data_IF_663612915499
#
_entry.id   IF_663612915499
#
_cell.length_a   1.000
_cell.length_b   1.000
_cell.length_c   1.000
_cell.angle_alpha   90.00
_cell.angle_beta   90.00
_cell.angle_gamma   90.00
#
_symmetry.space_group_name_H-M   'P 1'
#
loop_
_entity.id
_entity.type
_entity.pdbx_description
1 polymer ?
#
# COMPACT_ATOMS: atom_id res chain seq x y z
N UNK A 1 -6.61 34.32 -21.40
CA UNK A 1 -5.74 33.96 -20.44
C UNK A 1 -5.69 32.53 -20.92
N UNK A 2 -4.07 32.30 -21.02
CA UNK A 2 -3.11 31.04 -21.34
C UNK A 2 -4.32 29.50 -20.44
N UNK A 3 -4.20 29.24 -20.82
CA UNK A 3 -4.93 27.52 -20.38
C UNK A 3 -3.17 27.21 -19.46
N UNK A 4 -3.28 27.46 -18.03
CA UNK A 4 -2.25 27.73 -17.12
C UNK A 4 -1.89 25.75 -16.43
N UNK A 5 -3.60 25.37 -16.93
CA UNK A 5 -3.92 24.10 -16.21
C UNK A 5 -3.71 23.08 -17.57
N UNK A 6 -2.50 21.81 -17.20
CA UNK A 6 -2.17 20.49 -18.36
C UNK A 6 -3.22 19.58 -17.30
N UNK A 7 -3.69 18.57 -18.67
CA UNK A 7 -4.57 17.39 -17.77
C UNK A 7 -4.12 16.47 -18.67
N UNK A 8 -4.38 15.51 -18.02
CA UNK A 8 -3.40 14.15 -18.26
C UNK A 8 -3.89 13.16 -18.01
N UNK A 9 -4.88 12.24 -18.80
CA UNK A 9 -5.13 10.56 -18.33
C UNK A 9 -4.17 9.92 -18.49
N UNK A 10 -3.90 8.91 -16.83
CA UNK A 10 -2.76 8.49 -16.46
C UNK A 10 -3.38 6.92 -16.84
N UNK A 11 -2.13 5.51 -17.10
CA UNK A 11 -2.37 4.25 -17.02
C UNK A 11 -1.34 3.51 -16.52
N UNK A 12 -1.50 3.23 -14.91
CA UNK A 12 -0.25 2.28 -14.09
C UNK A 12 -0.71 0.70 -14.85
N UNK A 13 0.39 -0.42 -15.07
CA UNK A 13 0.29 -1.62 -15.32
C UNK A 13 0.94 -2.16 -13.96
N UNK A 14 0.15 -3.09 -13.14
CA UNK A 14 0.81 -3.01 -11.80
C UNK A 14 2.08 -4.65 -12.52
N UNK A 15 3.47 -4.47 -12.49
CA UNK A 15 3.81 -5.88 -12.55
C UNK A 15 4.34 -6.35 -11.85
N UNK A 16 4.00 -6.46 -10.58
CA UNK A 16 4.51 -6.98 -9.29
C UNK A 16 3.26 -6.75 -8.57
N UNK A 17 2.67 -7.71 -7.56
CA UNK A 17 1.61 -7.42 -6.52
C UNK A 17 1.82 -6.00 -5.92
N UNK A 18 0.68 -5.44 -5.73
CA UNK A 18 0.80 -3.72 -5.32
C UNK A 18 0.01 -3.99 -4.21
N UNK A 19 0.12 -3.55 -3.20
CA UNK A 19 -0.33 -3.35 -1.76
C UNK A 19 -0.79 -1.80 -1.05
N UNK A 20 -1.64 -1.34 -1.07
CA UNK A 20 -1.63 0.22 -0.75
C UNK A 20 -3.08 -0.59 0.55
N UNK A 21 -2.49 -0.04 1.74
CA UNK A 21 -3.11 -0.22 3.40
C UNK A 21 -4.57 0.52 3.47
N UNK A 22 -5.38 0.36 4.06
CA UNK A 22 -6.66 0.83 4.79
C UNK A 22 -5.75 1.33 5.92
N UNK A 23 -5.01 0.52 6.92
CA UNK A 23 -5.01 0.29 8.30
C UNK A 23 -5.30 -0.70 9.12
N UNK A 24 -6.60 -1.20 8.31
CA UNK A 24 -7.62 -1.99 8.79
C UNK A 24 -7.19 -3.96 8.91
N UNK A 25 -6.95 -4.57 9.73
CA UNK A 25 -6.58 -5.94 9.77
C UNK A 25 -7.50 -6.64 10.05
N UNK A 26 -7.80 -7.38 8.93
CA UNK A 26 -8.53 -8.67 9.05
C UNK A 26 -7.96 -9.88 9.75
N UNK A 27 -9.07 -10.18 11.07
CA UNK A 27 -8.05 -11.33 11.88
C UNK A 27 -8.85 -12.55 11.46
N UNK A 28 -8.16 -13.53 12.04
CA UNK A 28 -8.22 -15.31 11.78
C UNK A 28 -9.94 -15.59 11.55
N UNK A 29 -10.88 -14.41 12.75
CA UNK A 29 -12.36 -14.45 12.72
C UNK A 29 -13.00 -13.30 12.08
N UNK A 30 -12.50 -13.04 10.81
CA UNK A 30 -13.08 -12.09 9.79
C UNK A 30 -12.62 -12.40 8.61
N UNK A 31 -12.27 -13.79 8.39
CA UNK A 31 -12.45 -14.48 7.13
C UNK A 31 -12.54 -16.08 6.98
N UNK A 32 -13.05 -16.35 5.91
CA UNK A 32 -13.64 -17.78 5.83
C UNK A 32 -12.35 -18.41 4.63
N UNK A 33 -11.29 -18.88 4.64
CA UNK A 33 -10.47 -20.28 3.83
C UNK A 33 -11.38 -21.28 3.31
N UNK A 34 -11.21 -21.49 1.81
CA UNK A 34 -12.15 -22.44 1.57
C UNK A 34 -10.73 -23.42 0.80
N UNK A 35 -10.67 -24.59 1.06
CA UNK A 35 -9.56 -25.21 0.81
C UNK A 35 -9.14 -26.00 -0.27
N UNK A 36 -10.91 -26.21 -0.80
CA UNK A 36 -11.32 -26.71 -2.16
C UNK A 36 -11.45 -26.15 -3.31
N UNK A 37 -11.86 -24.61 -2.86
CA UNK A 37 -11.52 -23.38 -4.25
C UNK A 37 -10.49 -22.67 -4.14
N UNK A 38 -9.73 -23.10 -3.20
CA UNK A 38 -8.38 -22.20 -3.13
C UNK A 38 -8.62 -20.60 -2.74
N UNK A 39 -9.67 -19.92 -2.64
CA UNK A 39 -9.95 -18.71 -1.88
C UNK A 39 -9.99 -18.47 -0.58
N UNK A 40 -10.40 -17.34 -0.41
CA UNK A 40 -10.59 -16.52 1.06
C UNK A 40 -11.68 -15.56 0.92
N UNK A 41 -12.84 -16.02 1.55
CA UNK A 41 -13.89 -15.60 1.58
C UNK A 41 -13.82 -14.61 2.77
N UNK A 42 -13.92 -12.80 2.77
CA UNK A 42 -15.10 -12.20 3.32
C UNK A 42 -16.44 -11.56 3.47
N UNK A 43 -16.79 -12.22 4.68
CA UNK A 43 -18.22 -12.39 4.46
C UNK A 43 -18.43 -10.59 5.14
N UNK A 44 -19.97 -10.20 4.83
CA UNK A 44 -20.62 -9.44 5.21
C UNK A 44 -21.62 -9.82 6.72
N UNK A 45 -20.57 -9.39 7.65
CA UNK A 45 -20.37 -9.63 9.18
C UNK A 45 -22.24 -9.85 9.51
N UNK A 46 -22.87 -8.11 8.89
CA UNK A 46 -23.93 -8.20 9.78
C UNK A 46 -25.16 -9.10 9.02
N UNK A 47 -24.88 -9.93 7.62
CA UNK A 47 -25.87 -11.00 6.63
C UNK A 47 -25.20 -12.12 7.82
N UNK A 48 -24.11 -12.70 7.69
CA UNK A 48 -23.90 -13.19 8.59
C UNK A 48 -24.20 -13.88 10.14
N UNK A 49 -24.45 -12.72 11.08
CA UNK A 49 -24.82 -12.64 12.17
C UNK A 49 -26.48 -13.19 12.28
N UNK A 50 -27.12 -12.63 11.64
CA UNK A 50 -28.76 -12.26 11.23
C UNK A 50 -28.85 -13.97 10.78
N UNK A 51 -28.16 -14.45 9.75
CA UNK A 51 -28.24 -15.74 9.25
C UNK A 51 -28.01 -16.62 10.49
N UNK A 52 -27.19 -16.43 11.45
CA UNK A 52 -26.62 -17.73 12.67
C UNK A 52 -27.56 -17.18 13.69
N UNK A 53 -28.39 -15.86 13.80
CA UNK A 53 -29.67 -15.95 14.74
C UNK A 53 -30.69 -16.26 14.01
N UNK A 54 -31.05 -16.59 12.84
CA UNK A 54 -32.19 -16.78 12.49
C UNK A 54 -31.85 -18.55 12.72
N UNK A 55 -30.74 -19.08 13.05
CA UNK A 55 -30.56 -20.63 13.34
C UNK A 55 -30.27 -20.99 14.99
N UNK A 56 -30.21 -19.89 15.95
CA UNK A 56 -30.37 -19.65 17.06
C UNK A 56 -28.75 -20.05 17.62
N UNK A 57 -28.33 -19.44 16.34
CA UNK A 57 -26.22 -19.74 16.68
C UNK A 57 -25.67 -18.64 17.49
N UNK A 58 -26.61 -17.39 17.63
CA UNK A 58 -26.17 -16.16 18.22
C UNK A 58 -25.20 -16.62 19.49
N UNK A 59 -25.67 -16.80 20.63
CA UNK A 59 -24.96 -17.15 21.77
C UNK A 59 -23.37 -18.28 21.43
N UNK A 60 -23.63 -18.94 20.64
CA UNK A 60 -22.01 -19.87 20.34
C UNK A 60 -21.45 -18.65 19.83
N UNK A 61 -21.86 -17.86 18.98
CA UNK A 61 -20.93 -16.89 18.12
C UNK A 61 -20.18 -16.10 18.83
N UNK A 62 -21.34 -15.37 19.66
CA UNK A 62 -20.67 -14.55 20.77
C UNK A 62 -20.15 -14.89 21.72
N UNK A 63 -20.29 -15.92 21.95
CA UNK A 63 -18.78 -16.88 23.29
C UNK A 63 -17.57 -17.09 22.20
N UNK A 64 -17.65 -17.34 21.16
CA UNK A 64 -16.28 -17.96 20.12
C UNK A 64 -15.79 -16.33 19.81
N UNK A 65 -16.38 -14.96 19.39
CA UNK A 65 -16.17 -14.17 19.19
C UNK A 65 -15.16 -13.35 20.41
N UNK A 66 -15.56 -14.04 21.89
CA UNK A 66 -15.09 -13.00 23.04
C UNK A 66 -13.96 -14.38 23.38
N UNK A 67 -13.29 -15.17 23.06
CA UNK A 67 -12.34 -16.16 22.86
C UNK A 67 -12.98 -16.80 24.46
N UNK A 68 -14.05 -17.56 24.13
CA UNK A 68 -14.45 -18.90 24.62
C UNK A 68 -13.49 -20.28 24.53
N UNK A 69 -14.35 -21.31 24.62
CA UNK A 69 -13.08 -22.59 24.64
C UNK A 69 -12.61 -22.84 23.48
N UNK A 70 -13.38 -22.16 22.14
CA UNK A 70 -13.09 -22.09 21.31
C UNK A 70 -12.39 -20.83 20.00
N UNK A 71 -11.86 -20.18 20.96
CA UNK A 71 -11.30 -18.73 20.91
C UNK A 71 -10.38 -18.60 19.74
N UNK A 72 -9.56 -20.05 19.64
CA UNK A 72 -8.47 -20.12 19.16
C UNK A 72 -8.55 -20.44 17.49
N UNK A 73 -10.01 -21.11 17.29
CA UNK A 73 -10.24 -21.57 15.64
C UNK A 73 -10.76 -20.53 14.79
N UNK A 74 -10.03 -20.77 13.98
CA UNK A 74 -10.42 -20.01 12.41
C UNK A 74 -11.81 -19.36 12.49
N UNK A 75 -12.77 -18.23 12.02
CA UNK A 75 -14.17 -18.84 11.38
C UNK A 75 -14.20 -19.78 10.54
N UNK A 76 -13.90 -20.08 9.55
CA UNK A 76 -14.23 -21.33 8.66
C UNK A 76 -14.42 -22.42 9.42
N UNK A 77 -13.28 -23.07 10.70
CA UNK A 77 -13.53 -24.30 11.38
C UNK A 77 -14.42 -24.07 12.01
N UNK A 78 -14.65 -22.69 12.65
CA UNK A 78 -16.00 -22.53 13.81
C UNK A 78 -16.95 -22.80 12.91
N UNK A 79 -17.17 -22.39 11.51
CA UNK A 79 -18.47 -22.42 10.87
C UNK A 79 -18.85 -23.85 10.16
N UNK A 80 -18.18 -24.84 9.76
CA UNK A 80 -18.08 -25.77 9.74
C UNK A 80 -18.59 -26.73 10.93
N UNK A 81 -18.17 -26.56 11.53
CA UNK A 81 -18.37 -27.53 12.78
C UNK A 81 -20.18 -26.63 13.40
N UNK A 82 -20.23 -25.67 13.31
CA UNK A 82 -21.60 -25.68 13.27
C UNK A 82 -22.42 -26.01 12.72
N UNK A 83 -22.10 -26.61 11.02
CA UNK A 83 -23.14 -27.39 9.87
C UNK A 83 -23.43 -26.08 9.29
N UNK A 84 -22.64 -25.38 9.10
CA UNK A 84 -22.53 -24.03 7.93
C UNK A 84 -21.94 -24.81 6.89
N UNK A 85 -22.45 -24.36 5.39
CA UNK A 85 -22.23 -25.24 3.71
C UNK A 85 -21.45 -23.63 3.27
N UNK A 86 -21.08 -24.45 1.98
CA UNK A 86 -20.41 -23.33 0.93
C UNK A 86 -21.84 -22.43 0.68
N UNK A 87 -22.86 -23.03 0.89
CA UNK A 87 -23.86 -22.32 -0.31
C UNK A 87 -24.32 -20.98 1.11
N UNK A 88 -24.08 -21.04 2.47
CA UNK A 88 -23.81 -20.35 3.28
C UNK A 88 -22.82 -19.17 3.33
N UNK A 89 -21.85 -19.63 2.89
CA UNK A 89 -20.71 -18.31 2.79
C UNK A 89 -21.05 -17.63 1.80
N UNK A 90 -21.24 -18.16 0.41
CA UNK A 90 -21.62 -17.68 -0.96
C UNK A 90 -23.28 -16.44 -0.74
N UNK A 91 -24.20 -16.85 0.09
CA UNK A 91 -25.29 -15.93 0.58
C UNK A 91 -24.28 -14.88 1.15
N UNK A 92 -23.65 -14.89 2.18
CA UNK A 92 -22.72 -14.06 3.23
C UNK A 92 -21.45 -13.81 2.77
N UNK A 93 -21.13 -13.43 1.77
CA UNK A 93 -20.12 -13.21 0.91
C UNK A 93 -20.07 -11.71 0.78
N UNK A 94 -19.07 -11.01 0.98
CA UNK A 94 -18.98 -9.56 0.69
C UNK A 94 -18.17 -9.27 -0.34
N UNK A 95 -16.91 -9.95 -0.52
CA UNK A 95 -16.02 -10.42 -1.94
C UNK A 95 -15.24 -11.66 -1.31
N UNK A 96 -14.41 -11.78 -2.45
CA UNK A 96 -13.73 -13.05 -2.21
C UNK A 96 -12.17 -12.99 -3.01
N UNK A 97 -11.60 -13.31 -2.26
CA UNK A 97 -9.69 -13.18 -3.02
C UNK A 97 -9.18 -14.52 -3.38
N UNK A 98 -8.59 -14.42 -4.51
CA UNK A 98 -7.36 -16.15 -4.60
C UNK A 98 -6.78 -16.11 -3.64
N UNK A 99 -6.41 -17.31 -2.54
CA UNK A 99 -5.42 -17.31 -1.33
C UNK A 99 -4.27 -16.85 -1.60
N UNK A 100 -4.08 -16.76 -2.88
CA UNK A 100 -2.24 -16.71 -3.49
C UNK A 100 -1.55 -17.77 -3.04
N UNK A 101 0.01 -17.45 -2.81
CA UNK A 101 0.74 -18.71 -2.72
C UNK A 101 0.98 -18.92 -1.35
N UNK A 102 0.48 -17.92 -0.19
CA UNK A 102 0.05 -18.37 1.37
C UNK A 102 -0.29 -19.20 1.74
N UNK A 103 -1.09 -20.32 0.88
CA UNK A 103 -1.80 -21.16 1.14
C UNK A 103 -1.65 -22.47 0.71
N UNK A 104 -0.71 -22.48 -0.07
CA UNK A 104 -0.20 -23.66 -1.19
C UNK A 104 0.65 -24.82 -0.48
N UNK A 105 1.16 -24.58 0.72
CA UNK A 105 2.05 -25.74 1.94
C UNK A 105 1.20 -26.29 2.98
N UNK A 106 0.90 -27.62 3.26
CA UNK A 106 0.93 -27.71 4.85
C UNK A 106 1.87 -27.06 6.41
N UNK A 107 2.72 -26.60 5.57
CA UNK A 107 3.44 -25.31 6.86
C UNK A 107 3.11 -24.06 6.58
N UNK A 108 2.62 -23.63 5.97
CA UNK A 108 1.81 -22.35 5.92
C UNK A 108 0.47 -22.35 5.87
N UNK A 109 -0.16 -23.14 5.94
CA UNK A 109 -1.79 -23.18 6.31
C UNK A 109 -2.47 -22.52 7.30
N UNK A 110 -1.64 -22.02 8.59
CA UNK A 110 -1.79 -21.49 9.37
C UNK A 110 -2.48 -20.48 9.30
N UNK A 111 -4.14 -20.07 9.79
CA UNK A 111 -4.77 -18.84 9.75
C UNK A 111 -3.57 -17.28 9.93
N UNK A 112 -3.06 -16.51 9.12
CA UNK A 112 -2.85 -15.59 9.57
C UNK A 112 -3.75 -14.19 9.31
N UNK A 113 -3.18 -13.08 9.74
CA UNK A 113 -3.87 -12.11 9.90
C UNK A 113 -3.29 -11.21 8.19
N UNK A 114 -4.46 -10.67 7.79
CA UNK A 114 -4.45 -10.10 6.65
C UNK A 114 -4.77 -8.54 6.58
N UNK A 115 -3.94 -7.76 6.32
CA UNK A 115 -3.63 -6.36 5.88
C UNK A 115 -4.59 -6.09 4.68
N UNK A 116 -5.44 -5.22 5.17
CA UNK A 116 -6.36 -5.17 4.33
C UNK A 116 -6.24 -4.08 3.17
N UNK A 117 -6.59 -4.35 2.04
CA UNK A 117 -6.32 -3.17 0.90
C UNK A 117 -7.23 -2.13 0.59
N UNK A 118 -6.68 -0.79 1.06
CA UNK A 118 -7.61 0.58 0.60
C UNK A 118 -9.45 0.40 -0.99
N UNK A 119 -9.88 0.41 0.40
CA UNK A 119 -10.90 0.39 -0.74
C UNK A 119 -12.29 1.96 -0.54
N UNK A 120 -12.72 1.81 -1.55
CA UNK A 120 -13.65 3.14 -1.43
C UNK A 120 -14.96 3.07 -0.66
N UNK A 121 -15.53 3.74 -0.55
CA UNK A 121 -17.19 3.55 0.53
C UNK A 121 -18.33 2.72 -0.24
N UNK A 122 -18.21 1.75 -1.31
CA UNK A 122 -18.55 0.68 -2.17
C UNK A 122 -17.99 -0.36 -2.15
N UNK A 123 -16.81 -0.53 -1.41
CA UNK A 123 -16.07 -1.99 -1.10
C UNK A 123 -15.26 -1.84 -2.62
N UNK A 124 -14.77 -1.06 -3.09
CA UNK A 124 -13.72 -1.50 -4.41
C UNK A 124 -12.58 -1.08 -4.33
N UNK A 125 -11.84 -2.08 -4.62
CA UNK A 125 -10.17 -1.46 -4.06
C UNK A 125 -9.33 0.14 -5.16
N UNK A 126 -9.08 0.65 -4.85
CA UNK A 126 -8.45 1.88 -5.85
C UNK A 126 -7.12 2.33 -5.11
N UNK A 127 -6.04 2.85 -5.80
CA UNK A 127 -5.17 4.10 -5.27
C UNK A 127 -5.42 5.35 -5.30
N UNK A 128 -5.22 6.14 -3.56
CA UNK A 128 -5.28 7.19 -3.36
C UNK A 128 -4.41 8.08 -4.07
N UNK A 129 -4.96 9.07 -4.67
CA UNK A 129 -4.16 9.97 -5.56
C UNK A 129 -2.68 10.47 -4.56
N UNK A 130 -3.00 10.31 -3.04
CA UNK A 130 -1.77 10.77 -2.39
C UNK A 130 -0.69 10.03 -2.43
N UNK A 131 -1.04 8.53 -2.94
CA UNK A 131 -0.17 7.62 -2.77
C UNK A 131 1.38 7.69 -3.98
N UNK A 132 0.39 8.03 -5.09
CA UNK A 132 0.70 7.92 -6.40
C UNK A 132 1.57 9.62 -6.32
N UNK A 133 0.84 10.37 -5.46
CA UNK A 133 1.40 11.63 -5.75
C UNK A 133 2.96 11.67 -4.90
N UNK A 134 2.90 10.95 -3.53
CA UNK A 134 3.93 10.73 -2.83
C UNK A 134 5.21 9.98 -3.37
N UNK A 135 4.59 8.55 -4.37
CA UNK A 135 6.00 8.41 -5.19
C UNK A 135 6.41 8.94 -6.20
N UNK A 136 5.96 10.29 -6.99
CA UNK A 136 5.99 11.41 -7.75
C UNK A 136 6.98 12.15 -6.89
N UNK A 137 6.45 12.54 -5.92
CA UNK A 137 7.11 13.58 -5.08
C UNK A 137 8.60 13.09 -4.53
N UNK A 138 9.09 11.86 -3.81
CA UNK A 138 10.09 11.53 -4.00
C UNK A 138 11.26 11.30 -5.23
N UNK A 139 10.55 10.80 -6.52
CA UNK A 139 11.21 10.49 -7.44
C UNK A 139 11.89 12.03 -7.44
N UNK A 140 11.24 13.02 -8.13
CA UNK A 140 11.24 14.23 -8.24
C UNK A 140 12.78 15.08 -6.78
N UNK A 141 12.43 14.56 -5.84
CA UNK A 141 13.53 14.96 -4.93
C UNK A 141 14.68 14.34 -5.06
N UNK A 142 14.59 13.41 -5.38
CA UNK A 142 15.81 12.41 -6.06
C UNK A 142 16.73 12.94 -7.66
N UNK A 143 15.88 12.94 -8.62
CA UNK A 143 16.62 14.03 -9.65
C UNK A 143 17.13 15.08 -9.22
N UNK A 144 16.12 15.91 -8.60
CA UNK A 144 16.63 17.18 -8.69
C UNK A 144 18.38 17.39 -7.81
N UNK A 145 18.68 16.81 -6.80
CA UNK A 145 19.50 16.05 -6.17
C UNK A 145 20.74 16.02 -6.76
N UNK A 146 20.18 14.79 -7.80
CA UNK A 146 21.08 14.48 -9.08
C UNK A 146 21.87 15.75 -10.31
N UNK A 147 20.38 16.83 -10.62
CA UNK A 147 20.55 17.73 -11.52
C UNK A 147 21.82 18.59 -11.09
N UNK A 148 21.16 19.00 -9.50
CA UNK A 148 21.80 20.18 -8.54
C UNK A 148 22.63 20.04 -8.10
N UNK A 149 24.02 18.54 -7.79
CA UNK A 149 24.39 18.10 -6.88
C UNK A 149 25.46 19.26 -5.29
N UNK A 150 25.59 20.78 -6.28
CA UNK A 150 26.30 21.58 -5.60
C UNK A 150 25.32 22.18 -4.70
N UNK A 151 24.38 22.45 -5.33
CA UNK A 151 23.10 23.00 -4.54
C UNK A 151 23.39 22.79 -2.77
N UNK A 152 23.32 21.00 -3.33
CA UNK A 152 22.85 20.45 -2.04
C UNK A 152 23.93 19.53 -1.16
N UNK A 153 25.25 19.92 -1.60
CA UNK A 153 26.47 19.49 -0.79
C UNK A 153 26.49 19.56 0.93
N UNK A 154 26.10 20.97 1.28
CA UNK A 154 26.31 21.34 2.85
C UNK A 154 25.11 20.32 3.44
N UNK A 155 24.23 20.37 2.54
CA UNK A 155 22.93 19.64 3.54
C UNK A 155 23.54 18.34 3.72
N UNK A 156 24.08 17.75 2.46
CA UNK A 156 24.54 16.40 2.15
C UNK A 156 25.86 16.12 3.36
N UNK A 157 26.68 16.90 4.03
CA UNK A 157 27.88 17.07 4.76
C UNK A 157 26.78 16.85 6.02
N UNK A 158 26.03 17.78 5.82
CA UNK A 158 24.94 17.22 7.51
C UNK A 158 24.46 16.53 8.03
N UNK A 159 23.77 15.68 6.78
CA UNK A 159 23.18 14.57 6.81
C UNK A 159 24.18 13.16 7.37
N UNK A 160 25.20 13.02 6.66
CA UNK A 160 26.48 12.43 6.89
C UNK A 160 27.20 12.60 8.22
N UNK A 161 27.16 13.57 8.06
CA UNK A 161 27.73 14.08 10.13
C UNK A 161 26.70 13.72 11.05
N UNK A 162 25.53 13.80 10.90
CA UNK A 162 24.13 13.53 11.66
C UNK A 162 23.85 12.30 12.09
N UNK A 163 24.37 11.46 10.97
CA UNK A 163 24.22 9.78 10.73
C UNK A 163 25.10 8.89 11.42
N UNK A 164 26.24 9.76 12.13
CA UNK A 164 27.01 9.29 12.62
C UNK A 164 26.68 9.08 13.91
N UNK A 165 25.68 9.96 14.01
CA UNK A 165 25.37 10.47 15.81
C UNK A 165 24.10 9.31 16.05
N UNK A 166 24.35 8.95 17.12
CA UNK A 166 22.67 7.91 17.81
C UNK A 166 21.73 8.33 17.70
N UNK A 167 20.58 7.81 17.46
CA UNK A 167 19.35 8.78 17.38
C UNK A 167 18.04 7.72 17.98
N UNK A 168 17.65 8.58 18.12
CA UNK A 168 15.72 7.22 18.86
C UNK A 168 15.45 7.11 17.38
N UNK A 169 14.65 5.86 17.14
CA UNK A 169 14.68 5.15 15.92
C UNK A 169 13.68 6.22 15.20
N UNK A 170 13.05 6.80 16.06
CA UNK A 170 11.79 7.76 15.62
C UNK A 170 11.87 9.02 15.43
N UNK A 171 13.15 9.38 15.59
CA UNK A 171 13.40 11.12 15.44
C UNK A 171 14.91 10.57 14.72
N UNK A 172 15.26 9.84 14.01
CA UNK A 172 16.76 9.77 13.53
C UNK A 172 16.67 10.30 12.16
N UNK A 173 17.11 11.55 11.97
CA UNK A 173 17.39 12.49 10.76
C UNK A 173 16.03 12.94 10.27
N UNK A 174 15.34 12.95 11.05
CA UNK A 174 13.86 13.77 10.71
C UNK A 174 13.82 15.17 10.40
N UNK A 175 14.81 16.06 11.33
CA UNK A 175 15.00 17.28 10.73
C UNK A 175 15.63 17.29 9.68
N UNK A 176 16.46 16.52 9.37
CA UNK A 176 17.42 16.78 7.76
C UNK A 176 16.35 16.47 7.12
N UNK A 177 15.90 15.52 6.97
CA UNK A 177 14.90 14.81 6.08
C UNK A 177 13.89 15.97 5.75
N UNK A 178 13.13 16.58 6.33
CA UNK A 178 12.15 17.64 6.21
C UNK A 178 12.50 18.84 5.46
N UNK A 179 14.11 19.54 6.20
CA UNK A 179 14.63 19.92 5.54
C UNK A 179 15.41 20.13 4.06
N UNK A 180 15.68 18.76 3.90
CA UNK A 180 15.99 18.21 2.20
C UNK A 180 15.08 18.85 1.33
N UNK A 181 13.32 17.95 2.06
CA UNK A 181 12.17 18.37 1.10
C UNK A 181 11.89 19.25 0.96
N UNK A 182 12.23 20.60 2.08
CA UNK A 182 11.90 21.76 2.13
C UNK A 182 12.53 22.47 0.94
N UNK A 183 13.97 22.69 1.33
CA UNK A 183 15.07 22.83 0.47
C UNK A 183 14.95 22.74 -1.39
N UNK A 184 14.00 21.45 -1.53
CA UNK A 184 14.12 21.64 -2.57
C UNK A 184 12.50 21.46 -3.13
N UNK A 185 11.17 21.60 -2.28
CA UNK A 185 10.13 21.93 -3.25
C UNK A 185 9.45 23.11 -2.55
N UNK A 186 9.77 23.89 -1.66
CA UNK A 186 9.16 24.61 -1.02
C UNK A 186 9.52 26.54 -1.84
N UNK A 187 9.85 26.40 -3.12
CA UNK A 187 9.97 27.45 -3.92
C UNK A 187 8.89 28.11 -4.43
N UNK A 188 7.48 28.16 -4.21
CA UNK A 188 6.60 29.64 -4.38
C UNK A 188 6.70 30.72 -3.83
N UNK A 189 7.70 30.44 -2.69
CA UNK A 189 7.81 31.86 -2.01
C UNK A 189 6.23 32.98 -1.67
N UNK A 190 5.38 31.94 -1.71
CA UNK A 190 3.83 32.91 -1.16
C UNK A 190 4.30 33.51 0.16
N UNK A 191 4.63 32.59 1.23
CA UNK A 191 4.61 33.65 2.43
C UNK A 191 6.49 33.13 3.00
N UNK A 192 6.94 35.01 2.42
CA UNK A 192 8.47 35.25 2.63
C UNK A 192 8.45 35.16 4.17
N UNK A 193 7.76 35.54 5.30
CA UNK A 193 8.07 35.58 6.69
C UNK A 193 8.25 34.06 7.50
N UNK A 194 7.52 32.84 6.85
CA UNK A 194 7.51 31.73 7.30
C UNK A 194 8.38 30.62 5.74
N UNK A 195 9.41 30.70 5.40
CA UNK A 195 9.66 29.87 4.21
C UNK A 195 9.32 28.19 4.34
N UNK A 196 9.16 27.56 5.59
CA UNK A 196 9.00 26.39 5.61
C UNK A 196 7.17 26.38 6.01
N UNK A 197 6.24 27.30 5.32
CA UNK A 197 5.10 27.22 5.57
C UNK A 197 4.84 26.31 3.91
N UNK A 198 3.75 25.23 4.38
CA UNK A 198 3.28 24.31 3.31
C UNK A 198 2.64 25.63 1.84
N UNK A 199 2.23 26.68 2.19
CA UNK A 199 1.94 27.12 1.05
C UNK A 199 2.72 27.66 -0.13
N UNK A 200 4.43 27.55 0.23
CA UNK A 200 5.58 27.64 -0.55
C UNK A 200 5.90 26.20 -0.80
N UNK A 201 5.16 25.33 -0.76
CA UNK A 201 5.52 23.98 -1.57
C UNK A 201 4.75 23.84 -3.15
N UNK A 202 5.31 23.27 -4.13
CA UNK A 202 5.02 23.79 -5.21
C UNK A 202 4.60 22.28 -5.96
N UNK A 203 4.48 20.93 -5.17
CA UNK A 203 3.61 20.04 -5.08
C UNK A 203 2.10 20.50 -4.91
N UNK A 204 1.71 21.83 -4.21
CA UNK A 204 0.65 22.45 -4.65
C UNK A 204 -0.02 22.74 -6.20
N UNK A 205 1.25 23.20 -6.82
CA UNK A 205 0.64 22.84 -8.38
C UNK A 205 0.27 21.14 -8.64
N UNK A 206 0.80 20.03 -8.25
CA UNK A 206 0.44 18.99 -8.97
C UNK A 206 -1.08 18.32 -8.34
N UNK A 207 -1.77 17.89 -9.10
CA UNK A 207 -2.86 17.72 -8.48
C UNK A 207 -2.75 15.94 -8.87
N UNK A 208 -2.97 14.93 -8.19
CA UNK A 208 -3.24 13.75 -8.64
C UNK A 208 -4.64 12.74 -8.27
N UNK A 209 -5.66 12.69 -8.82
CA UNK A 209 -6.78 12.23 -8.73
C UNK A 209 -6.74 10.64 -8.00
N UNK A 210 -7.67 10.49 -6.93
CA UNK A 210 -7.25 8.89 -6.98
C UNK A 210 -7.67 8.06 -8.25
N UNK A 211 -7.42 6.83 -8.32
CA UNK A 211 -7.56 5.93 -9.29
C UNK A 211 -9.17 5.81 -9.26
N UNK A 212 -9.31 5.04 -10.51
CA UNK A 212 -10.69 4.56 -10.79
C UNK A 212 -10.41 3.33 -9.78
N UNK A 213 -11.85 3.09 -9.31
CA UNK A 213 -12.16 1.72 -8.69
C UNK A 213 -11.73 0.65 -9.47
N UNK A 214 -10.76 -0.40 -8.86
CA UNK A 214 -10.64 -1.57 -9.57
C UNK A 214 -11.57 -2.72 -8.84
N UNK A 215 -11.85 -3.55 -9.56
CA UNK A 215 -12.64 -4.80 -9.17
C UNK A 215 -12.04 -5.57 -8.16
N UNK A 216 -12.96 -6.00 -7.31
CA UNK A 216 -12.43 -7.24 -6.38
C UNK A 216 -11.77 -8.29 -6.55
N UNK A 217 -11.78 -8.99 -7.77
CA UNK A 217 -11.64 -10.00 -8.77
C UNK A 217 -10.36 -10.10 -9.03
N UNK A 218 -9.40 -8.60 -9.17
CA UNK A 218 -8.61 -8.05 -9.11
C UNK A 218 -7.30 -8.13 -7.79
N UNK A 219 -8.02 -8.80 -6.71
CA UNK A 219 -7.14 -8.96 -5.41
C UNK A 219 -6.57 -10.15 -5.25
N UNK A 220 -5.36 -10.23 -4.48
CA UNK A 220 -4.85 -12.03 -4.27
C UNK A 220 -4.34 -11.66 -2.72
N UNK A 221 -3.97 -12.69 -1.86
CA UNK A 221 -3.16 -12.73 -0.90
C UNK A 221 -1.78 -12.68 -1.18
N UNK A 222 -0.74 -11.83 -0.88
CA UNK A 222 0.20 -11.94 -0.76
C UNK A 222 1.16 -12.17 0.41
N UNK A 223 2.31 -12.84 0.49
CA UNK A 223 2.69 -13.47 1.67
C UNK A 223 4.15 -12.29 1.96
N UNK A 224 4.74 -11.74 2.86
CA UNK A 224 5.45 -10.31 2.82
C UNK A 224 6.66 -11.89 3.13
N UNK A 225 7.84 -11.75 2.16
CA UNK A 225 9.21 -12.89 2.27
C UNK A 225 9.90 -11.36 2.41
N UNK A 226 10.97 -12.07 3.22
CA UNK A 226 12.45 -10.86 3.57
C UNK A 226 12.99 -11.81 3.16
N UNK A 227 14.56 -11.43 2.00
CA UNK A 227 15.05 -11.98 1.36
C UNK A 227 16.55 -11.56 2.01
N UNK A 228 17.95 -12.14 1.92
CA UNK A 228 18.77 -11.84 2.40
C UNK A 228 19.86 -11.78 1.44
N UNK A 229 21.21 -11.01 1.97
CA UNK A 229 21.93 -11.28 0.25
C UNK A 229 22.70 -12.74 0.56
N UNK A 230 23.13 -13.04 1.25
CA UNK A 230 23.11 -14.62 1.10
C UNK A 230 22.00 -15.69 0.76
N UNK A 231 20.69 -15.20 0.26
CA UNK A 231 20.08 -16.48 -0.61
C UNK A 231 18.97 -16.36 0.32
N UNK A 232 18.66 -16.24 1.48
CA UNK A 232 17.92 -16.95 2.68
C UNK A 232 16.19 -15.98 2.62
N UNK A 233 15.52 -17.04 2.78
CA UNK A 233 13.75 -16.57 2.83
C UNK A 233 13.62 -16.63 3.91
N UNK A 234 12.84 -15.46 4.52
CA UNK A 234 11.98 -15.88 5.73
C UNK A 234 10.82 -15.14 5.26
N UNK A 235 10.07 -16.22 5.50
CA UNK A 235 8.26 -15.92 5.29
C UNK A 235 7.50 -15.48 6.40
N UNK A 236 7.01 -14.14 6.61
CA UNK A 236 6.76 -13.31 7.71
C UNK A 236 5.03 -14.22 8.01
N UNK A 237 4.66 -13.83 9.08
CA UNK A 237 3.48 -14.67 9.43
C UNK A 237 2.23 -13.36 8.99
N UNK A 238 2.36 -12.83 8.18
CA UNK A 238 1.48 -11.54 7.53
C UNK A 238 1.12 -11.90 6.09
N UNK A 239 -0.05 -11.73 6.00
CA UNK A 239 -0.67 -11.72 4.30
C UNK A 239 -1.26 -10.14 4.34
N UNK A 240 -1.03 -9.47 2.78
CA UNK A 240 -1.39 -8.61 2.31
C UNK A 240 -2.47 -8.48 0.94
N UNK A 241 -3.54 -8.26 1.10
CA UNK A 241 -4.51 -8.01 0.16
C UNK A 241 -3.61 -7.10 -1.40
N UNK A 242 -3.76 -7.53 -2.19
CA UNK A 242 -2.94 -7.06 -3.07
C UNK A 242 -3.54 -7.10 -4.54
N UNK A 243 -3.15 -5.75 -5.61
CA UNK A 243 -3.60 -5.99 -6.66
C UNK A 243 -2.57 -7.36 -7.72
N UNK A 244 -3.33 -7.77 -8.08
CA UNK A 244 -2.32 -8.99 -8.90
C UNK A 244 -1.63 -8.32 -10.43
N UNK A 245 -0.75 -8.76 -10.84
CA UNK A 245 -0.11 -8.41 -11.69
C UNK A 245 -1.15 -8.27 -13.01
N UNK A 246 -0.91 -7.64 -14.03
CA UNK A 246 -1.54 -7.16 -14.92
C UNK A 246 -2.96 -6.06 -14.72
N UNK A 247 -3.05 -6.21 -13.48
CA UNK A 247 -3.72 -4.70 -13.36
C UNK A 247 -3.74 -3.56 -13.99
N UNK A 248 -4.68 -3.35 -14.90
CA UNK A 248 -4.47 -1.60 -15.46
C UNK A 248 -5.16 -0.44 -14.12
N UNK A 249 -4.25 0.40 -13.37
CA UNK A 249 -5.13 1.52 -13.11
C UNK A 249 -5.25 2.92 -13.59
N UNK A 250 -6.30 3.33 -13.56
CA UNK A 250 -6.66 4.68 -14.61
C UNK A 250 -6.59 5.83 -13.69
N UNK A 251 -5.82 6.77 -13.64
CA UNK A 251 -6.18 8.29 -12.70
C UNK A 251 -5.88 9.30 -13.32
N UNK A 252 -6.11 10.47 -12.99
CA UNK A 252 -5.85 12.08 -13.96
C UNK A 252 -4.63 12.64 -12.93
N UNK A 253 -4.07 13.34 -13.73
CA UNK A 253 -3.07 14.28 -13.37
C UNK A 253 -3.36 15.67 -13.88
N UNK A 254 -3.67 16.34 -12.93
CA UNK A 254 -3.50 18.23 -13.18
C UNK A 254 -2.29 18.90 -12.89
N UNK A 255 -1.67 19.29 -13.85
CA UNK A 255 -0.16 20.52 -13.49
C UNK A 255 -0.79 21.82 -13.55
N UNK A 256 -0.68 22.62 -12.61
CA UNK A 256 -0.84 24.11 -13.13
C UNK A 256 0.66 24.44 -12.76
N UNK A 257 0.99 25.01 -14.00
CA UNK A 257 2.61 25.25 -14.73
C UNK A 257 2.28 26.66 -13.54
N UNK A 258 1.95 27.24 -13.44
CA UNK A 258 1.90 28.21 -12.68
C UNK A 258 2.43 28.39 -10.93
N UNK A 259 2.66 27.04 -10.49
CA UNK A 259 2.67 26.57 -9.37
C UNK A 259 3.72 25.69 -9.31
N UNK A 260 3.81 24.59 -10.28
CA UNK A 260 4.18 23.42 -10.49
C UNK A 260 5.53 23.83 -11.41
N UNK A 261 7.05 23.88 -11.21
CA UNK A 261 7.59 23.93 -12.40
C UNK A 261 8.32 22.89 -13.06
N UNK A 262 7.37 21.89 -13.01
CA UNK A 262 8.10 19.99 -13.73
C UNK A 262 6.74 19.93 -14.55
N UNK A 263 7.14 19.71 -15.90
CA UNK A 263 6.41 18.76 -17.00
C UNK A 263 6.03 17.53 -16.71
N UNK A 264 5.37 16.75 -17.18
CA UNK A 264 5.01 15.50 -17.53
C UNK A 264 6.42 14.97 -18.00
N UNK A 265 7.59 15.50 -18.99
CA UNK A 265 8.49 14.77 -19.04
C UNK A 265 9.18 14.68 -17.96
N UNK A 266 9.48 15.75 -17.64
CA UNK A 266 10.48 15.94 -16.40
C UNK A 266 9.98 14.84 -15.33
N UNK A 267 8.72 14.59 -14.68
CA UNK A 267 7.99 13.64 -14.27
C UNK A 267 8.40 12.36 -14.60
N UNK A 268 8.91 12.22 -15.66
CA UNK A 268 8.78 10.98 -16.10
C UNK A 268 10.47 10.69 -16.26
N UNK A 269 11.31 11.81 -16.33
CA UNK A 269 12.65 11.43 -16.36
C UNK A 269 13.07 10.94 -14.77
N UNK A 270 12.55 12.25 -13.90
CA UNK A 270 12.77 11.42 -12.70
C UNK A 270 12.01 10.47 -11.76
N UNK A 271 11.26 9.41 -12.47
CA UNK A 271 10.70 8.11 -12.10
C UNK A 271 12.00 6.87 -12.60
N UNK A 272 12.15 7.40 -14.00
CA UNK A 272 13.24 6.41 -14.62
C UNK A 272 14.61 6.19 -13.88
N UNK A 273 15.29 7.71 -13.68
CA UNK A 273 16.38 7.94 -13.01
C UNK A 273 16.23 7.34 -11.17
N UNK A 274 14.81 8.00 -10.54
CA UNK A 274 14.89 6.92 -9.30
C UNK A 274 14.61 5.47 -9.74
N UNK A 275 13.69 4.82 -10.27
CA UNK A 275 14.49 3.31 -10.66
C UNK A 275 16.14 3.34 -10.75
N UNK A 276 16.59 3.90 -11.58
CA UNK A 276 18.06 3.69 -11.75
C UNK A 276 19.53 3.82 -10.40
N UNK A 277 18.38 4.49 -9.63
CA UNK A 277 19.42 5.02 -8.33
C UNK A 277 18.73 3.48 -7.11
N UNK A 278 17.53 3.04 -7.63
CA UNK A 278 16.95 1.56 -6.42
C UNK A 278 17.80 1.04 -7.22
N UNK A 279 18.07 0.20 -7.90
CA UNK A 279 18.41 -0.94 -8.80
C UNK A 279 20.25 -0.42 -8.50
N UNK A 280 20.63 0.65 -8.44
CA UNK A 280 22.00 0.44 -8.22
C UNK A 280 22.66 0.49 -6.78
N UNK A 281 22.09 0.64 -6.04
CA UNK A 281 22.33 0.65 -4.98
C UNK A 281 21.22 -0.30 -3.67
N UNK A 282 20.37 -0.57 -4.40
CA UNK A 282 19.60 -1.61 -3.73
C UNK A 282 19.60 -3.12 -4.61
N UNK A 283 18.89 -2.93 -5.59
CA UNK A 283 18.60 -4.05 -6.61
C UNK A 283 19.62 -4.83 -6.73
N UNK A 284 20.63 -4.51 -7.41
CA UNK A 284 22.00 -5.07 -7.78
C UNK A 284 23.02 -5.59 -6.61
N UNK A 285 22.02 -5.53 -5.52
CA UNK A 285 23.23 -6.75 -4.78
C UNK A 285 22.76 -7.91 -4.42
N UNK A 286 20.99 -7.79 -4.48
CA UNK A 286 20.81 -9.38 -4.94
C UNK A 286 21.36 -10.11 -6.24
N UNK A 287 21.54 -11.52 -5.41
CA UNK A 287 21.59 -12.27 -6.47
C UNK A 287 20.30 -13.05 -7.28
N UNK A 288 19.89 -12.49 -8.53
CA UNK A 288 18.88 -13.24 -9.22
C UNK A 288 19.28 -14.43 -9.81
N UNK A 289 19.49 -15.62 -9.22
CA UNK A 289 19.64 -16.73 -9.99
C UNK A 289 18.51 -16.73 -10.72
N UNK A 290 18.89 -16.74 -12.24
CA UNK A 290 18.25 -16.89 -13.51
C UNK A 290 17.95 -18.18 -13.72
#
# INVERSE_FOLDING_TARGET
>A
MGNFLRHYKMQITALSPIHVGSGEIISKKGYIYTPWDHQVIVPDVQKMYKALQERGKEKEFELYMMNGKDGQLALGQWLQKNNCSKQDYEMWKRYTMDAGEAFTSDKTRRPKEIHAFIKDAYGMPYIPGSTIKGMIRTALIAWKIHCEPDKYEELKRTIQRKAKEKGSRNQFLLNETNRLEQSILYDLGRDRKTPWNAVNDCMSGLRVGDSLPVKTDCLTLAQKIDYTLQGEEKALPLLRESLIPGTKIYFDITIDTSAFPYSMKDITEALDYFQEICYKYFYSRFIVEN
#
